data_IF_895922327274
#
_entry.id   IF_895922327274
#
_cell.length_a   1.000
_cell.length_b   1.000
_cell.length_c   1.000
_cell.angle_alpha   90.00
_cell.angle_beta   90.00
_cell.angle_gamma   90.00
#
_symmetry.space_group_name_H-M   'P 1'
#
loop_
_entity.id
_entity.type
_entity.pdbx_description
1 polymer ?
#
# COMPACT_ATOMS: atom_id res chain seq x y z
N UNK A 1 16.07 -24.31 22.54
CA UNK A 1 15.49 -24.08 20.87
C UNK A 1 16.20 -23.08 20.62
N UNK A 2 16.90 -22.75 19.60
CA UNK A 2 17.12 -20.94 18.57
C UNK A 2 16.10 -20.77 18.64
N UNK A 3 16.04 -19.59 18.02
CA UNK A 3 14.95 -18.58 17.94
C UNK A 3 15.39 -18.12 16.35
N UNK A 4 14.00 -17.61 15.93
CA UNK A 4 13.56 -17.55 14.48
C UNK A 4 14.01 -15.73 14.73
N UNK A 5 14.95 -15.38 14.06
CA UNK A 5 14.72 -13.89 14.22
C UNK A 5 14.69 -13.35 12.20
N UNK A 6 14.31 -12.34 12.03
CA UNK A 6 14.27 -11.91 10.37
C UNK A 6 15.52 -11.65 9.83
N UNK A 7 15.23 -11.83 8.90
CA UNK A 7 16.26 -10.78 7.82
C UNK A 7 16.43 -9.47 7.29
N UNK A 8 17.54 -9.19 6.94
CA UNK A 8 17.45 -7.43 6.87
C UNK A 8 18.47 -7.04 6.44
N UNK A 9 18.54 -5.90 5.88
CA UNK A 9 19.18 -5.50 5.12
C UNK A 9 20.78 -5.43 5.28
N UNK A 10 21.56 -5.83 6.62
CA UNK A 10 22.68 -5.57 7.01
C UNK A 10 22.86 -7.06 7.07
N UNK A 11 21.69 -7.58 6.91
CA UNK A 11 22.07 -9.70 7.44
C UNK A 11 20.70 -10.12 6.38
N UNK A 12 21.23 -10.33 5.10
CA UNK A 12 20.00 -10.91 4.02
C UNK A 12 19.84 -12.20 4.26
N UNK A 13 19.22 -12.96 3.46
CA UNK A 13 19.06 -13.81 3.22
C UNK A 13 20.16 -14.79 2.67
N UNK A 14 20.73 -15.96 3.29
CA UNK A 14 22.05 -16.66 2.70
C UNK A 14 21.68 -17.12 1.88
N UNK A 15 19.98 -17.65 1.53
CA UNK A 15 19.79 -18.52 -0.03
C UNK A 15 19.27 -18.33 -0.67
N UNK A 16 18.39 -16.55 -0.59
CA UNK A 16 18.21 -15.75 -1.62
C UNK A 16 18.61 -14.48 -2.28
N UNK A 17 19.39 -14.45 -0.69
CA UNK A 17 20.04 -13.03 -0.83
C UNK A 17 19.39 -11.42 -0.68
N UNK A 18 17.87 -12.41 -0.21
CA UNK A 18 16.91 -10.89 -0.11
C UNK A 18 16.75 -10.54 1.31
N UNK A 19 16.38 -9.47 1.71
CA UNK A 19 16.53 -8.89 2.98
C UNK A 19 15.06 -8.79 3.86
N UNK A 20 14.14 -9.67 3.09
CA UNK A 20 12.44 -9.52 3.67
C UNK A 20 12.41 -10.96 3.72
N UNK A 21 11.10 -11.41 4.63
CA UNK A 21 10.17 -12.25 4.46
C UNK A 21 11.12 -13.67 4.82
N UNK A 22 12.02 -13.73 4.77
CA UNK A 22 12.96 -14.46 5.09
C UNK A 22 13.07 -14.83 6.93
N UNK A 23 13.36 -15.98 7.58
CA UNK A 23 14.18 -15.56 8.97
C UNK A 23 15.08 -17.23 9.03
N UNK A 24 15.86 -16.43 9.90
CA UNK A 24 17.21 -17.10 10.35
C UNK A 24 17.16 -17.63 12.20
N UNK A 25 17.93 -18.69 12.03
CA UNK A 25 18.37 -19.02 13.65
C UNK A 25 19.21 -18.35 14.27
N UNK A 26 18.94 -17.84 15.35
CA UNK A 26 19.95 -16.95 15.99
C UNK A 26 21.48 -17.68 15.94
N UNK A 27 21.58 -19.05 16.06
CA UNK A 27 22.64 -19.66 16.34
C UNK A 27 23.23 -19.49 14.35
N UNK A 28 22.93 -19.35 13.83
CA UNK A 28 23.21 -18.97 12.27
C UNK A 28 23.21 -20.57 11.84
N UNK A 29 22.54 -21.38 12.28
CA UNK A 29 22.64 -22.97 11.71
C UNK A 29 21.34 -23.03 10.57
N UNK A 30 20.25 -22.81 10.31
CA UNK A 30 18.85 -23.04 9.71
C UNK A 30 18.78 -21.37 9.20
N UNK A 31 18.00 -21.11 8.14
CA UNK A 31 16.88 -20.18 7.42
C UNK A 31 16.16 -20.94 6.99
N UNK A 32 14.70 -20.34 7.10
CA UNK A 32 13.54 -20.34 6.57
C UNK A 32 13.46 -19.80 5.46
N UNK A 33 13.79 -19.85 4.07
CA UNK A 33 13.39 -19.29 2.91
C UNK A 33 11.84 -19.15 2.40
N UNK A 34 11.36 -18.36 2.08
CA UNK A 34 10.21 -17.95 1.59
C UNK A 34 10.26 -17.75 -0.11
N UNK A 35 11.36 -18.15 -0.62
CA UNK A 35 11.67 -18.08 -2.43
C UNK A 35 12.44 -19.38 -2.73
N UNK A 36 13.23 -19.54 -2.74
CA UNK A 36 13.76 -20.93 -2.69
C UNK A 36 13.53 -22.67 -1.90
N UNK A 37 13.39 -23.28 -2.44
CA UNK A 37 12.44 -24.32 -2.32
C UNK A 37 14.14 -25.36 -1.99
N UNK A 38 13.35 -26.08 -0.85
CA UNK A 38 14.35 -27.21 0.16
C UNK A 38 13.83 -28.66 0.29
N UNK A 39 14.14 -29.60 -0.03
CA UNK A 39 13.09 -31.13 0.51
C UNK A 39 12.68 -30.60 2.35
N UNK A 40 12.82 -29.73 2.90
CA UNK A 40 12.42 -29.77 4.01
C UNK A 40 11.22 -28.65 3.93
N UNK A 41 9.90 -28.40 3.37
CA UNK A 41 9.25 -27.65 3.25
C UNK A 41 8.38 -27.19 5.17
N UNK A 42 8.30 -26.10 5.24
CA UNK A 42 8.21 -25.29 6.36
C UNK A 42 6.12 -25.85 6.64
N UNK A 43 5.92 -26.46 7.49
CA UNK A 43 4.68 -26.89 7.39
C UNK A 43 3.80 -25.76 8.72
N UNK A 44 4.65 -24.93 8.93
CA UNK A 44 3.78 -23.49 9.58
C UNK A 44 3.03 -22.68 8.65
N UNK A 45 2.67 -21.67 9.87
CA UNK A 45 1.16 -21.04 9.14
C UNK A 45 1.93 -20.10 7.52
N UNK A 46 2.83 -19.61 7.98
CA UNK A 46 3.63 -18.71 7.07
C UNK A 46 4.49 -19.40 5.61
N UNK A 47 4.68 -21.15 5.65
CA UNK A 47 5.21 -21.31 4.83
C UNK A 47 6.73 -21.43 4.27
N UNK A 48 7.14 -21.92 3.48
CA UNK A 48 8.53 -21.74 2.96
C UNK A 48 9.75 -22.51 3.65
N UNK A 49 10.78 -23.10 3.03
CA UNK A 49 11.79 -23.76 2.98
C UNK A 49 12.79 -23.88 4.20
N UNK A 50 12.86 -25.04 4.94
CA UNK A 50 13.89 -25.05 6.17
C UNK A 50 15.62 -25.14 4.88
N UNK A 51 16.41 -24.63 5.20
CA UNK A 51 18.00 -25.32 4.68
C UNK A 51 18.39 -24.61 6.09
N UNK A 52 19.36 -26.30 5.82
CA UNK A 52 20.54 -26.22 6.89
C UNK A 52 21.77 -25.74 6.53
N UNK A 53 22.43 -24.80 7.25
CA UNK A 53 23.59 -23.79 6.89
C UNK A 53 24.67 -24.38 6.57
N UNK A 54 24.64 -25.52 7.45
CA UNK A 54 25.83 -26.58 7.31
C UNK A 54 26.06 -27.26 6.34
N UNK A 55 25.24 -27.29 5.34
CA UNK A 55 25.33 -27.98 4.31
C UNK A 55 25.63 -27.21 3.12
N UNK A 56 26.44 -27.73 2.18
CA UNK A 56 27.21 -27.05 0.98
C UNK A 56 25.53 -26.55 0.59
N UNK A 57 25.17 -24.80 0.28
CA UNK A 57 24.18 -24.41 -0.20
C UNK A 57 24.11 -24.72 -1.75
N UNK A 58 23.15 -25.59 -2.29
CA UNK A 58 23.05 -25.64 -3.86
C UNK A 58 23.09 -23.90 -4.49
N UNK A 59 23.62 -23.90 -5.95
CA UNK A 59 23.99 -23.06 -6.18
C UNK A 59 22.90 -22.93 -6.52
N UNK A 60 22.41 -20.98 -6.13
CA UNK A 60 21.43 -20.17 -6.44
C UNK A 60 20.86 -20.12 -7.72
N UNK A 61 19.52 -21.27 -8.22
CA UNK A 61 19.10 -21.38 -9.55
C UNK A 61 19.07 -19.65 -10.02
N UNK A 62 19.55 -19.31 -11.05
CA UNK A 62 19.80 -18.04 -11.32
C UNK A 62 18.40 -17.44 -11.64
N UNK A 63 18.24 -16.00 -10.90
CA UNK A 63 17.03 -15.83 -10.47
C UNK A 63 16.02 -16.31 -12.08
N UNK A 64 15.08 -16.41 -12.01
CA UNK A 64 14.40 -16.15 -13.57
C UNK A 64 14.14 -14.85 -13.41
N UNK A 65 14.56 -14.09 -15.02
CA UNK A 65 13.98 -13.28 -15.18
C UNK A 65 12.48 -12.86 -15.35
N UNK A 66 12.04 -12.46 -13.90
CA UNK A 66 10.75 -12.36 -13.93
C UNK A 66 10.82 -11.16 -14.92
N UNK A 67 10.03 -11.36 -15.92
CA UNK A 67 9.68 -10.40 -17.38
C UNK A 67 8.87 -9.42 -16.14
N UNK A 68 9.49 -8.26 -15.58
CA UNK A 68 8.59 -7.40 -15.23
C UNK A 68 7.72 -6.71 -16.50
N UNK A 69 6.46 -7.09 -16.36
CA UNK A 69 6.24 -5.62 -17.02
C UNK A 69 5.73 -4.71 -16.88
N UNK A 70 6.52 -4.25 -17.10
CA UNK A 70 6.32 -2.48 -16.58
C UNK A 70 5.17 -1.76 -16.66
N UNK A 71 4.31 -2.16 -18.15
CA UNK A 71 2.80 -1.91 -18.35
C UNK A 71 1.80 -2.54 -18.34
N UNK A 72 1.20 -2.53 -17.51
CA UNK A 72 -0.10 -3.17 -17.17
C UNK A 72 -1.30 -2.39 -17.38
N UNK A 73 -1.11 -1.25 -18.32
CA UNK A 73 -2.35 -0.29 -18.53
C UNK A 73 -3.26 -1.42 -19.46
N UNK A 74 -2.96 -2.28 -20.39
CA UNK A 74 -4.30 -3.04 -21.03
C UNK A 74 -4.98 -3.46 -19.99
N UNK A 75 -3.71 -4.59 -19.24
CA UNK A 75 -4.70 -5.50 -18.71
C UNK A 75 -5.80 -4.67 -17.57
N UNK A 76 -4.88 -3.74 -16.97
CA UNK A 76 -6.24 -3.09 -16.37
C UNK A 76 -7.44 -2.26 -17.22
N UNK A 77 -7.28 -2.14 -18.07
CA UNK A 77 -8.39 -2.14 -19.30
C UNK A 77 -9.76 -3.09 -19.77
N UNK A 78 -8.75 -4.44 -19.80
CA UNK A 78 -9.80 -5.46 -19.82
C UNK A 78 -10.62 -5.72 -18.61
N UNK A 79 -9.74 -5.83 -17.71
CA UNK A 79 -10.39 -5.94 -16.35
C UNK A 79 -11.63 -4.81 -15.83
N UNK A 80 -11.32 -3.29 -16.07
CA UNK A 80 -12.23 -2.39 -16.09
C UNK A 80 -13.42 -2.70 -17.37
N UNK A 81 -13.39 -2.94 -18.53
CA UNK A 81 -13.82 -3.07 -19.69
C UNK A 81 -15.35 -4.45 -19.58
N UNK A 82 -14.45 -5.48 -18.53
CA UNK A 82 -14.97 -6.88 -18.23
C UNK A 82 -16.77 -6.45 -18.16
N UNK A 83 -17.51 -7.11 -18.24
CA UNK A 83 -19.05 -7.26 -18.73
C UNK A 83 -19.39 -6.71 -17.01
N UNK A 84 -18.51 -7.69 -16.42
CA UNK A 84 -19.32 -7.83 -14.74
C UNK A 84 -18.64 -6.48 -14.05
N UNK A 85 -17.96 -5.82 -14.58
CA UNK A 85 -17.23 -4.57 -13.81
C UNK A 85 -17.94 -3.98 -13.22
N UNK A 86 -19.10 -3.57 -13.85
CA UNK A 86 -20.09 -2.43 -13.24
C UNK A 86 -20.97 -2.99 -11.99
N UNK A 87 -21.36 -4.42 -11.87
CA UNK A 87 -21.92 -4.77 -10.89
C UNK A 87 -21.46 -4.64 -9.64
N UNK A 88 -19.60 -5.32 -10.07
CA UNK A 88 -18.24 -5.18 -9.37
C UNK A 88 -18.28 -4.11 -8.13
N UNK A 89 -18.50 -2.97 -9.10
CA UNK A 89 -17.88 -1.47 -8.35
C UNK A 89 -19.19 -1.38 -8.01
N UNK A 90 -20.46 -1.19 -8.42
CA UNK A 90 -21.70 -1.67 -7.05
C UNK A 90 -21.82 -2.16 -5.69
N UNK A 91 -21.00 -3.49 -5.69
CA UNK A 91 -20.85 -3.92 -4.85
C UNK A 91 -19.77 -3.43 -3.70
N UNK A 92 -18.81 -3.02 -4.60
CA UNK A 92 -17.24 -2.36 -4.14
C UNK A 92 -18.02 -0.76 -3.08
N UNK A 93 -18.84 -0.39 -4.20
CA UNK A 93 -19.08 1.08 -3.68
C UNK A 93 -19.99 0.70 -2.14
N UNK A 94 -21.27 -0.48 -2.68
CA UNK A 94 -21.84 -0.02 -1.17
C UNK A 94 -21.13 -0.68 0.05
N UNK A 95 -20.31 -1.59 0.07
CA UNK A 95 -18.85 -1.79 0.40
C UNK A 95 -18.09 -0.96 1.72
N UNK A 96 -17.95 0.27 1.26
CA UNK A 96 -16.78 1.20 0.82
C UNK A 96 -17.82 2.25 1.84
N UNK A 97 -18.66 2.29 1.39
CA UNK A 97 -20.13 3.81 1.70
C UNK A 97 -19.51 4.73 0.05
N UNK A 98 -19.23 4.81 -0.85
CA UNK A 98 -18.63 5.13 -1.50
C UNK A 98 -19.18 5.82 -3.04
N UNK A 99 -19.47 6.39 -3.92
CA UNK A 99 -20.16 6.33 -5.14
C UNK A 99 -19.79 6.03 -6.39
N UNK A 100 -20.31 5.46 -7.17
CA UNK A 100 -19.55 4.17 -7.91
C UNK A 100 -19.45 5.17 -9.05
N UNK A 101 -19.13 6.00 -8.97
CA UNK A 101 -18.86 7.05 -10.22
C UNK A 101 -17.39 7.33 -9.71
N UNK A 102 -16.93 7.47 -8.49
CA UNK A 102 -15.59 7.65 -8.01
C UNK A 102 -15.00 6.57 -8.00
N UNK A 103 -15.60 5.58 -8.19
CA UNK A 103 -14.61 4.14 -8.76
C UNK A 103 -14.62 3.91 -10.25
N UNK A 104 -15.66 4.35 -10.94
CA UNK A 104 -15.02 4.52 -12.47
C UNK A 104 -14.20 5.38 -13.10
N UNK A 105 -14.33 6.46 -12.25
CA UNK A 105 -13.42 7.45 -12.47
C UNK A 105 -11.57 6.83 -12.21
N UNK A 106 -11.62 6.06 -11.25
CA UNK A 106 -10.45 5.21 -10.79
C UNK A 106 -10.33 4.08 -11.00
N UNK A 107 -10.96 3.44 -12.61
CA UNK A 107 -10.95 2.74 -13.46
C UNK A 107 -10.76 1.02 -12.79
N UNK A 108 -11.45 1.58 -11.66
CA UNK A 108 -11.78 -0.20 -10.72
C UNK A 108 -12.65 -1.04 -11.27
N UNK A 109 -11.90 -2.12 -12.06
CA UNK A 109 -12.33 -3.05 -12.37
C UNK A 109 -12.30 -4.64 -11.53
N UNK A 110 -12.63 -5.74 -12.44
CA UNK A 110 -12.66 -7.00 -11.95
C UNK A 110 -11.98 -8.41 -12.11
N UNK A 111 -11.21 -8.70 -11.61
CA UNK A 111 -10.83 -9.83 -12.08
C UNK A 111 -10.94 -11.29 -11.36
N UNK A 112 -10.33 -12.74 -11.64
CA UNK A 112 -10.12 -13.65 -11.23
C UNK A 112 -8.89 -14.16 -10.44
N UNK A 113 -8.73 -14.79 -9.61
CA UNK A 113 -7.36 -15.11 -8.92
C UNK A 113 -7.66 -16.67 -9.04
N UNK A 114 -7.07 -17.18 -10.00
CA UNK A 114 -7.15 -18.56 -10.50
C UNK A 114 -6.16 -19.48 -9.57
N UNK A 115 -5.51 -18.68 -8.24
CA UNK A 115 -4.62 -19.45 -7.58
C UNK A 115 -5.68 -19.86 -6.33
N UNK A 116 -6.14 -19.07 -5.82
CA UNK A 116 -7.30 -18.96 -4.64
C UNK A 116 -8.68 -19.06 -5.26
N UNK A 117 -9.43 -19.15 -6.10
CA UNK A 117 -10.47 -19.63 -6.91
C UNK A 117 -11.35 -18.31 -6.24
N UNK A 118 -10.98 -17.39 -6.10
CA UNK A 118 -11.34 -16.27 -5.76
C UNK A 118 -11.47 -15.00 -7.00
N UNK A 119 -12.68 -13.89 -6.79
CA UNK A 119 -13.12 -12.86 -7.56
C UNK A 119 -12.14 -11.71 -6.40
N UNK A 120 -11.85 -10.42 -7.25
CA UNK A 120 -11.38 -9.72 -6.76
C UNK A 120 -11.77 -8.12 -7.60
N UNK A 121 -11.79 -7.18 -6.97
CA UNK A 121 -11.66 -5.43 -7.62
C UNK A 121 -10.36 -5.40 -7.77
N UNK A 122 -10.09 -4.85 -9.07
CA UNK A 122 -8.60 -4.51 -9.47
C UNK A 122 -8.63 -2.64 -9.26
N UNK A 123 -7.89 -2.45 -8.27
CA UNK A 123 -7.18 -0.85 -8.26
C UNK A 123 -5.82 -0.75 -8.82
N UNK A 124 -5.89 -0.10 -10.18
CA UNK A 124 -4.88 0.45 -10.82
C UNK A 124 -3.63 1.15 -10.07
N UNK A 125 -2.58 0.97 -10.15
CA UNK A 125 -1.47 1.40 -9.38
C UNK A 125 -0.41 2.71 -10.27
N UNK A 126 -0.61 3.58 -10.23
CA UNK A 126 0.10 4.57 -11.83
C UNK A 126 1.56 4.96 -11.19
N UNK A 127 2.33 5.24 -12.05
CA UNK A 127 3.64 6.60 -12.16
C UNK A 127 3.14 7.10 -12.17
N UNK A 128 3.77 8.25 -12.39
CA UNK A 128 3.71 9.64 -12.67
C UNK A 128 3.61 10.63 -13.87
N UNK A 129 3.43 9.59 -14.76
CA UNK A 129 3.18 9.49 -16.04
C UNK A 129 1.33 8.91 -16.09
N UNK A 130 0.92 8.35 -15.70
CA UNK A 130 -0.25 7.57 -16.21
C UNK A 130 -0.19 6.27 -16.26
N UNK A 131 0.70 6.02 -16.45
CA UNK A 131 1.01 4.35 -16.99
C UNK A 131 0.52 3.26 -15.59
N UNK A 132 -0.09 2.29 -15.49
CA UNK A 132 -0.32 1.20 -14.28
C UNK A 132 0.80 0.02 -14.42
N UNK A 133 1.68 0.42 -13.46
CA UNK A 133 2.76 -0.15 -13.37
C UNK A 133 2.93 -1.54 -11.98
N UNK A 134 1.18 -1.48 -12.04
CA UNK A 134 0.48 -2.55 -11.49
C UNK A 134 -1.07 -2.52 -10.86
N UNK A 135 -1.65 -2.88 -10.28
CA UNK A 135 -3.14 -3.00 -9.49
C UNK A 135 -2.44 -3.67 -8.63
N UNK A 136 -3.86 -3.51 -7.62
CA UNK A 136 -4.11 -3.73 -6.14
C UNK A 136 -5.26 -4.83 -6.46
N UNK A 137 -5.03 -6.00 -6.42
CA UNK A 137 -6.55 -6.52 -5.67
C UNK A 137 -6.99 -6.63 -4.60
N UNK A 138 -8.45 -6.55 -4.68
CA UNK A 138 -9.33 -6.16 -3.09
C UNK A 138 -10.13 -7.15 -2.96
N UNK A 139 -10.15 -8.21 -2.37
CA UNK A 139 -11.02 -9.33 -2.11
C UNK A 139 -12.76 -8.73 -1.07
N UNK A 140 -13.07 -9.45 -1.32
CA UNK A 140 -14.98 -9.00 -0.28
C UNK A 140 -14.28 -8.98 0.83
N UNK A 141 -13.36 -9.98 1.95
CA UNK A 141 -13.06 -10.28 2.42
C UNK A 141 -12.11 -8.87 3.64
N UNK A 142 -12.17 -7.85 2.35
CA UNK A 142 -11.16 -6.36 3.09
C UNK A 142 -9.12 -6.86 2.28
N UNK A 143 -9.36 -8.35 2.33
CA UNK A 143 -7.85 -8.62 1.68
C UNK A 143 -6.82 -7.69 0.95
N UNK A 144 -6.34 -6.68 0.79
CA UNK A 144 -5.49 -6.49 -0.47
C UNK A 144 -3.98 -7.05 -0.76
N UNK A 145 -4.16 -7.30 -1.85
CA UNK A 145 -2.70 -7.75 -2.69
C UNK A 145 -2.31 -7.07 -3.70
N UNK A 146 -0.90 -6.86 -3.82
CA UNK A 146 -0.70 -6.26 -5.43
C UNK A 146 -0.40 -7.51 -5.97
N UNK A 147 -1.00 -6.98 -6.97
CA UNK A 147 -0.56 -8.44 -8.65
C UNK A 147 1.10 -8.86 -8.37
N UNK A 148 0.64 -9.65 -8.85
CA UNK A 148 2.52 -10.51 -9.13
C UNK A 148 3.48 -10.11 -10.31
N UNK A 149 4.65 -9.49 -9.87
CA UNK A 149 5.15 -8.66 -10.73
C UNK A 149 5.10 -7.41 -11.38
N UNK A 150 3.76 -6.81 -11.12
CA UNK A 150 3.42 -5.30 -10.36
C UNK A 150 4.59 -4.96 -9.98
N UNK A 151 4.22 -3.40 -9.55
CA UNK A 151 4.41 -2.43 -8.79
C UNK A 151 4.00 -1.71 -8.36
N UNK A 152 4.18 -1.21 -7.19
CA UNK A 152 3.43 -0.17 -6.03
C UNK A 152 3.50 1.33 -6.75
N UNK A 153 2.55 2.01 -6.84
CA UNK A 153 2.43 3.02 -7.45
C UNK A 153 1.56 4.16 -6.84
N UNK A 154 0.92 4.93 -7.16
CA UNK A 154 -0.37 5.89 -6.96
C UNK A 154 -1.56 5.83 -7.33
N UNK A 155 -2.97 6.42 -6.44
CA UNK A 155 -4.12 5.73 -7.08
C UNK A 155 -4.48 7.57 -7.10
N UNK A 156 -4.97 8.06 -8.40
CA UNK A 156 -5.98 9.00 -8.55
C UNK A 156 -6.77 8.71 -9.77
N UNK A 157 -7.58 9.68 -9.79
CA UNK A 157 -8.68 9.83 -10.55
C UNK A 157 -8.15 10.94 -12.05
N UNK A 158 -8.69 11.49 -13.00
CA UNK A 158 -7.81 12.21 -14.30
C UNK A 158 -8.82 13.62 -13.49
N UNK A 159 -9.48 13.39 -12.73
CA UNK A 159 -10.23 14.86 -11.81
C UNK A 159 -9.32 15.12 -10.65
N UNK A 160 -8.51 14.48 -10.50
CA UNK A 160 -7.65 14.62 -8.85
C UNK A 160 -6.88 16.02 -8.77
N UNK A 161 -6.98 17.23 -9.15
CA UNK A 161 -6.28 18.12 -9.05
C UNK A 161 -7.54 19.46 -9.82
N UNK A 162 -8.66 19.05 -10.46
CA UNK A 162 -10.00 20.00 -11.14
C UNK A 162 -10.73 20.30 -10.22
N UNK A 163 -10.71 20.22 -9.20
CA UNK A 163 -12.03 20.37 -7.99
C UNK A 163 -11.32 21.79 -7.23
N UNK A 164 -12.60 22.95 -6.67
CA UNK A 164 -11.81 23.65 -6.09
C UNK A 164 -10.94 23.10 -4.74
N UNK A 165 -10.16 24.13 -3.75
CA UNK A 165 -9.50 23.84 -2.46
C UNK A 165 -8.05 22.53 -2.87
N UNK A 166 -7.92 22.25 -1.41
CA UNK A 166 -6.72 21.64 -1.29
C UNK A 166 -6.55 20.06 -2.31
N UNK A 167 -4.95 19.64 -2.28
CA UNK A 167 -5.14 18.69 -3.15
C UNK A 167 -4.90 17.70 -1.29
N UNK A 168 -5.41 16.35 -1.24
CA UNK A 168 -5.28 15.72 -0.24
C UNK A 168 -4.52 14.22 -0.39
N UNK A 169 -3.23 13.76 0.28
CA UNK A 169 -2.81 12.71 -0.02
C UNK A 169 -3.06 11.90 1.37
N UNK A 170 -3.61 11.09 0.63
CA UNK A 170 -4.09 9.66 1.26
C UNK A 170 -3.57 8.68 1.18
N UNK A 171 -4.36 7.32 1.92
CA UNK A 171 -3.47 6.27 2.18
C UNK A 171 -4.38 5.35 1.06
N UNK A 172 -4.30 5.07 0.28
CA UNK A 172 -4.94 3.96 -0.99
C UNK A 172 -6.11 4.00 -1.59
N UNK A 173 -6.19 3.48 -2.36
CA UNK A 173 -7.56 3.46 -3.67
C UNK A 173 -8.78 3.81 -3.00
N UNK A 174 -8.58 3.02 -1.77
CA UNK A 174 -10.88 3.27 -1.16
C UNK A 174 -10.60 4.77 -0.43
N UNK A 175 -9.60 5.50 0.10
CA UNK A 175 -9.85 7.03 -0.11
C UNK A 175 -9.77 7.84 -0.51
N UNK A 176 -9.21 7.45 -1.64
CA UNK A 176 -9.33 8.54 -2.82
C UNK A 176 -10.61 8.52 -3.22
N UNK A 177 -11.67 7.19 -3.54
CA UNK A 177 -12.67 6.87 -3.92
C UNK A 177 -13.71 7.63 -3.07
N UNK A 178 -13.43 7.98 -1.83
CA UNK A 178 -14.40 8.58 -0.58
C UNK A 178 -14.13 9.86 -1.24
N UNK A 179 -12.34 10.43 -0.96
CA UNK A 179 -12.67 11.80 -1.59
C UNK A 179 -13.29 12.31 -3.34
N UNK A 180 -13.27 11.50 -4.05
CA UNK A 180 -14.17 11.72 -5.43
C UNK A 180 -15.66 12.02 -5.24
N UNK A 181 -15.85 11.01 -4.57
CA UNK A 181 -17.31 10.96 -3.94
C UNK A 181 -17.37 12.35 -2.91
N UNK A 182 -16.90 12.70 -2.56
CA UNK A 182 -17.02 14.37 -2.01
C UNK A 182 -16.85 15.53 -2.70
N UNK A 183 -16.12 15.12 -4.13
CA UNK A 183 -16.03 16.31 -5.00
C UNK A 183 -13.94 16.84 -4.45
N UNK A 184 -13.72 16.32 -3.56
CA UNK A 184 -12.41 16.60 -3.37
C UNK A 184 -11.12 16.14 -4.10
N UNK A 185 -9.91 17.15 -4.22
CA UNK A 185 -9.11 16.43 -5.30
C UNK A 185 -8.16 15.46 -4.09
N UNK A 186 -7.64 14.27 -4.74
CA UNK A 186 -7.01 13.56 -3.87
C UNK A 186 -5.91 12.91 -4.79
N UNK A 187 -5.01 12.12 -4.21
CA UNK A 187 -4.06 11.62 -4.51
C UNK A 187 -3.59 10.15 -3.37
N UNK A 188 -3.91 9.00 -3.62
CA UNK A 188 -3.31 8.02 -2.75
C UNK A 188 -2.29 7.20 -3.01
N UNK A 189 -1.44 7.16 -1.49
CA UNK A 189 -0.48 6.50 -2.16
C UNK A 189 -0.62 4.78 -1.32
N UNK A 190 0.33 4.33 -2.22
CA UNK A 190 0.50 2.91 -2.14
C UNK A 190 0.49 2.18 -0.44
N UNK A 191 1.27 3.50 -0.05
CA UNK A 191 1.59 2.61 1.95
C UNK A 191 2.18 4.23 2.44
N UNK A 192 2.70 4.13 3.61
CA UNK A 192 2.56 5.33 4.41
C UNK A 192 3.72 6.20 3.87
N UNK A 193 4.62 5.51 3.37
CA UNK A 193 6.19 5.65 3.19
C UNK A 193 6.66 5.69 1.81
N UNK A 194 5.83 5.42 0.74
CA UNK A 194 6.14 5.00 -0.89
C UNK A 194 5.34 6.39 -1.53
N UNK A 195 5.49 6.89 -2.77
CA UNK A 195 4.75 7.71 -4.15
C UNK A 195 5.25 9.12 -3.45
N UNK A 196 6.14 9.63 -2.72
CA UNK A 196 6.42 10.51 -2.51
C UNK A 196 6.77 11.78 -3.39
N UNK A 197 7.70 10.83 -4.50
CA UNK A 197 8.30 11.56 -5.34
C UNK A 197 7.63 11.63 -7.10
N UNK A 198 7.09 11.13 -6.53
CA UNK A 198 5.99 10.70 -8.09
C UNK A 198 4.74 11.87 -7.51
N UNK A 199 4.15 12.29 -6.77
CA UNK A 199 3.22 12.65 -6.02
C UNK A 199 3.50 14.11 -6.01
N UNK A 200 5.23 14.28 -5.72
CA UNK A 200 6.41 15.63 -5.36
C UNK A 200 5.83 15.88 -7.36
N UNK A 201 6.25 15.46 -8.35
CA UNK A 201 6.16 15.63 -9.93
C UNK A 201 4.80 16.10 -10.13
N UNK A 202 4.09 15.57 -10.03
CA UNK A 202 2.38 16.08 -10.24
C UNK A 202 2.04 17.09 -10.06
N UNK A 203 2.46 17.19 -8.55
CA UNK A 203 1.73 18.41 -7.99
C UNK A 203 2.32 19.49 -9.04
N UNK A 204 3.85 19.49 -9.10
CA UNK A 204 4.48 20.00 -9.72
C UNK A 204 4.40 20.90 -10.63
N UNK A 205 3.77 19.65 -11.62
CA UNK A 205 2.99 20.03 -13.27
C UNK A 205 1.82 20.10 -13.05
N UNK A 206 0.77 19.74 -12.15
CA UNK A 206 -0.52 20.53 -12.73
C UNK A 206 -1.23 21.28 -11.58
N UNK A 207 -0.47 21.46 -10.11
CA UNK A 207 -1.05 22.23 -9.41
C UNK A 207 -0.17 22.55 -8.81
N UNK A 208 1.00 23.42 -9.26
CA UNK A 208 2.51 23.89 -8.24
C UNK A 208 1.72 24.68 -6.90
N UNK A 209 0.43 25.69 -7.26
CA UNK A 209 0.23 26.82 -6.18
C UNK A 209 -1.05 26.08 -5.17
N UNK A 210 -1.58 24.94 -5.54
CA UNK A 210 -2.42 24.63 -4.45
C UNK A 210 -2.08 24.11 -3.27
N UNK A 211 -2.50 24.33 -1.98
CA UNK A 211 -2.13 23.71 -0.68
C UNK A 211 -2.57 22.26 -0.72
N UNK A 212 -1.27 21.71 -0.11
CA UNK A 212 -1.20 20.31 -0.20
C UNK A 212 -1.23 19.50 1.37
N UNK A 213 -2.49 18.80 1.59
CA UNK A 213 -2.85 18.53 2.95
C UNK A 213 -2.58 16.48 3.03
N UNK A 214 -1.46 16.37 3.43
CA UNK A 214 -1.06 14.79 3.44
C UNK A 214 -1.83 14.17 4.97
N UNK A 215 -2.66 13.38 4.62
CA UNK A 215 -3.68 12.92 5.75
C UNK A 215 -3.06 11.06 6.49
N UNK A 216 -2.79 11.91 7.85
CA UNK A 216 -2.65 10.47 8.32
C UNK A 216 -3.34 9.22 9.09
N UNK A 217 -3.26 8.38 8.99
CA UNK A 217 -4.54 7.62 9.50
C UNK A 217 -4.22 7.00 10.86
N UNK A 218 -5.15 7.02 11.70
CA UNK A 218 -5.00 6.29 13.44
C UNK A 218 -5.00 4.99 13.33
N UNK A 219 -3.48 4.95 12.91
CA UNK A 219 -3.27 3.18 13.31
C UNK A 219 -2.73 3.19 14.25
N UNK A 220 -2.56 4.14 15.62
CA UNK A 220 -1.74 3.97 16.17
C UNK A 220 -2.04 2.34 17.37
N UNK A 221 -0.81 2.14 17.59
CA UNK A 221 -1.34 0.55 18.84
C UNK A 221 0.29 0.80 19.83
N UNK A 222 -0.19 1.22 20.33
CA UNK A 222 0.47 1.71 22.01
C UNK A 222 1.07 0.39 22.35
N UNK A 223 0.53 -0.80 22.05
CA UNK A 223 0.98 -1.90 22.63
C UNK A 223 2.83 -2.37 22.14
N UNK A 224 2.60 -1.81 20.90
CA UNK A 224 4.55 -2.15 20.33
C UNK A 224 5.23 -0.78 20.59
N UNK A 225 4.87 -0.60 21.49
CA UNK A 225 5.79 0.95 22.36
C UNK A 225 7.19 -0.16 22.82
N UNK A 226 8.66 0.36 22.48
CA UNK A 226 9.36 -0.33 23.56
C UNK A 226 9.57 -2.09 22.86
N UNK A 227 8.95 -2.39 21.87
CA UNK A 227 8.86 -3.98 21.55
C UNK A 227 9.84 -4.48 20.39
N UNK A 228 10.83 -2.93 20.16
CA UNK A 228 11.78 -3.42 19.08
C UNK A 228 12.63 -2.16 19.78
N UNK A 229 13.98 -2.41 19.26
CA UNK A 229 14.91 -2.07 19.37
C UNK A 229 15.27 -0.04 19.14
N UNK A 230 13.89 -0.35 17.72
CA UNK A 230 14.11 1.57 16.99
C UNK A 230 13.07 1.89 17.51
N UNK A 231 12.50 1.58 19.10
CA UNK A 231 11.16 2.26 19.60
C UNK A 231 11.04 2.27 20.65
N UNK A 232 10.94 2.90 21.75
CA UNK A 232 11.35 3.18 23.21
C UNK A 232 9.69 2.89 23.77
N UNK A 233 9.65 2.97 24.65
CA UNK A 233 8.58 2.92 25.61
C UNK A 233 7.54 4.25 25.47
N UNK A 234 8.57 5.15 25.54
CA UNK A 234 7.70 6.57 25.54
C UNK A 234 7.74 7.35 24.15
N UNK A 235 7.99 6.49 22.67
CA UNK A 235 7.88 6.78 21.80
C UNK A 235 6.66 7.99 20.92
N UNK A 236 6.52 8.83 20.75
CA UNK A 236 5.67 9.42 20.47
C UNK A 236 5.06 9.03 18.89
N UNK A 237 5.36 8.46 18.65
CA UNK A 237 5.48 7.51 16.98
C UNK A 237 6.18 7.45 16.15
N UNK A 238 6.43 6.14 15.83
CA UNK A 238 7.66 6.16 14.51
C UNK A 238 6.45 4.69 13.66
N UNK A 239 7.34 4.66 12.61
CA UNK A 239 7.34 3.62 11.70
C UNK A 239 6.74 2.08 12.01
N UNK A 240 6.23 1.69 13.38
CA UNK A 240 6.55 0.69 13.98
C UNK A 240 5.25 1.23 15.05
N UNK A 241 4.94 1.78 15.92
CA UNK A 241 4.10 1.98 16.73
C UNK A 241 2.68 3.20 16.08
N UNK A 242 3.31 4.05 15.25
CA UNK A 242 2.17 4.59 14.66
C UNK A 242 2.44 4.90 12.69
N UNK A 243 2.27 4.08 12.19
CA UNK A 243 3.05 4.14 11.41
C UNK A 243 2.31 5.47 10.33
N UNK A 244 1.01 5.72 10.15
CA UNK A 244 0.46 6.47 9.78
C UNK A 244 0.60 7.89 10.05
N UNK A 245 0.81 8.49 11.36
CA UNK A 245 1.49 9.59 11.70
C UNK A 245 3.12 9.76 11.41
N UNK A 246 3.69 8.64 11.50
CA UNK A 246 4.92 8.66 11.22
C UNK A 246 5.30 9.20 9.42
N UNK A 247 4.69 8.28 9.37
CA UNK A 247 4.11 8.40 6.78
C UNK A 247 3.69 9.61 6.65
N UNK A 248 2.73 10.19 7.15
CA UNK A 248 2.40 11.73 7.30
C UNK A 248 3.35 13.00 7.58
N UNK A 249 3.87 12.63 8.36
CA UNK A 249 5.04 13.72 8.81
C UNK A 249 6.59 13.39 7.96
N UNK A 250 6.33 12.09 7.21
CA UNK A 250 7.74 11.92 6.10
C UNK A 250 7.47 12.10 4.58
N UNK A 251 6.37 12.24 4.30
CA UNK A 251 5.63 12.46 3.16
C UNK A 251 5.62 14.06 2.83
N UNK A 252 5.00 14.43 4.22
CA UNK A 252 4.49 15.92 4.16
C UNK A 252 6.28 16.83 4.07
N UNK A 253 7.12 16.33 4.55
CA UNK A 253 8.50 16.77 5.03
C UNK A 253 9.39 16.60 3.39
N UNK A 254 9.05 15.43 2.46
CA UNK A 254 9.23 14.84 1.37
C UNK A 254 8.64 16.24 0.05
N UNK A 255 7.29 16.54 0.65
CA UNK A 255 6.73 17.41 -0.49
C UNK A 255 7.29 18.63 -0.57
N UNK A 256 7.77 19.15 0.96
CA UNK A 256 8.01 20.42 1.22
C UNK A 256 7.34 21.40 1.13
N UNK A 257 7.44 23.03 1.27
CA UNK A 257 7.01 24.09 0.68
C UNK A 257 5.24 24.45 1.56
N UNK A 258 3.76 23.94 0.45
CA UNK A 258 2.40 24.14 0.88
C UNK A 258 1.90 23.08 1.28
N UNK A 259 3.02 21.66 1.71
CA UNK A 259 2.19 20.53 2.09
C UNK A 259 2.40 20.47 4.18
N UNK A 260 1.25 20.40 4.16
CA UNK A 260 0.55 20.38 5.79
C UNK A 260 0.10 19.04 6.17
N UNK A 261 0.75 18.87 7.20
CA UNK A 261 0.31 17.03 7.53
C UNK A 261 -0.60 17.01 8.95
N UNK A 262 -1.73 16.25 8.88
CA UNK A 262 -2.75 16.26 9.16
C UNK A 262 -3.89 15.03 9.60
N UNK A 263 -3.36 15.06 11.31
CA UNK A 263 -3.98 13.72 11.25
C UNK A 263 -5.68 13.73 11.37
N UNK A 264 -6.20 12.11 10.77
CA UNK A 264 -7.63 12.16 10.75
C UNK A 264 -8.49 12.55 12.21
N UNK A 265 -9.61 13.26 12.66
CA UNK A 265 -10.12 13.45 14.25
C UNK A 265 -10.05 11.71 14.58
N UNK A 266 -10.08 11.84 16.16
CA UNK A 266 -10.54 10.73 16.84
C UNK A 266 -11.36 9.47 16.51
N UNK A 267 -12.75 9.96 16.10
CA UNK A 267 -13.49 8.94 15.97
C UNK A 267 -13.56 8.71 14.39
N UNK A 268 -12.45 8.88 13.90
CA UNK A 268 -12.23 8.16 12.40
C UNK A 268 -10.79 7.86 12.23
N UNK A 269 -10.78 6.26 11.77
CA UNK A 269 -9.63 6.03 11.55
C UNK A 269 -8.60 6.56 10.00
N UNK A 270 -9.20 6.60 9.11
CA UNK A 270 -9.01 7.18 7.74
C UNK A 270 -9.96 8.27 7.00
N UNK A 271 -9.24 8.47 6.48
CA UNK A 271 -10.45 9.68 5.14
C UNK A 271 -11.28 9.14 4.83
N UNK A 272 -11.64 8.03 4.17
CA UNK A 272 -13.02 7.62 4.11
C UNK A 272 -13.59 7.31 5.16
N UNK A 273 -13.44 6.84 6.54
CA UNK A 273 -14.01 6.50 7.48
C UNK A 273 -15.26 7.94 7.82
N UNK A 274 -13.68 9.04 7.37
CA UNK A 274 -14.25 10.84 7.88
C UNK A 274 -15.49 10.97 6.75
N UNK A 275 -15.11 10.98 5.74
CA UNK A 275 -16.38 11.35 4.81
C UNK A 275 -17.74 10.26 4.55
N UNK A 276 -17.01 9.02 5.07
CA UNK A 276 -18.19 8.27 5.01
C UNK A 276 -19.16 8.45 6.27
N UNK A 277 -18.66 9.11 7.22
CA UNK A 277 -19.05 9.23 8.77
C UNK A 277 -20.45 10.79 8.46
N UNK A 278 -20.32 11.12 6.83
CA UNK A 278 -20.98 12.97 7.18
C UNK A 278 -20.22 13.67 8.13
N UNK A 279 -18.94 13.36 7.89
CA UNK A 279 -18.41 14.75 8.42
C UNK A 279 -17.67 15.27 7.62
N UNK A 280 -17.41 16.73 7.53
CA UNK A 280 -17.05 17.54 6.97
C UNK A 280 -15.20 17.72 6.78
N UNK A 281 -14.76 17.81 5.50
CA UNK A 281 -13.79 17.65 5.31
C UNK A 281 -13.03 19.11 6.32
N UNK A 282 -13.30 20.23 6.75
CA UNK A 282 -13.14 21.12 7.19
C UNK A 282 -12.86 20.94 8.55
N UNK A 283 -13.16 19.74 9.18
CA UNK A 283 -12.87 19.57 10.65
C UNK A 283 -11.79 19.01 10.62
N UNK A 284 -10.97 18.60 9.40
CA UNK A 284 -9.96 18.30 9.42
C UNK A 284 -8.54 19.72 9.53
N UNK A 285 -8.92 20.44 9.11
CA UNK A 285 -7.98 21.96 9.22
C UNK A 285 -8.45 22.44 11.15
N UNK A 286 -9.56 22.06 11.51
CA UNK A 286 -9.73 22.42 13.02
C UNK A 286 -8.49 21.92 13.56
N UNK A 287 -7.99 20.66 13.48
CA UNK A 287 -6.59 19.83 13.93
C UNK A 287 -5.16 20.85 13.67
N UNK A 288 -5.36 21.85 12.74
CA UNK A 288 -3.93 22.52 12.58
C UNK A 288 -3.69 23.62 13.51
#
# INVERSE_FOLDING_TARGET
MSEWIRVSRAEPCPVCGRPDYCTRTTDGTAVKCMRVESEKPDKGQLGGWIHNLSDPLPPLPPPKPVEKKEDWTEECRKMFKHEKAHVKRCEVADQLKVSVDSLELLRVGIGWDEWNGREFSSWPSRDDDGRCIGYVRRYSDGTKRTNQGGSTGVFYAPTWYTHPGPVFIVEGGSDVAACESANLNAIGRASNTHGGLWIKKMIKQCCPEKLIIVVGERDENPSKRGTVSSCTSNCRGCAFCWPGWFGMKKVAAELGGRAVGVMVPPHAKDMRELLTGGLIWTELLETL
#
